data_IF_687749577958
#
_entry.id   IF_687749577958
#
_cell.length_a   1.000
_cell.length_b   1.000
_cell.length_c   1.000
_cell.angle_alpha   90.00
_cell.angle_beta   90.00
_cell.angle_gamma   90.00
#
_symmetry.space_group_name_H-M   'P 1'
#
loop_
_entity.id
_entity.type
_entity.pdbx_description
1 polymer ?
#
# COMPACT_ATOMS: atom_id res chain seq x y z
N UNK A 1 37.20 4.49 -4.68
CA UNK A 1 36.11 3.74 -5.11
C UNK A 1 36.06 2.46 -4.78
N UNK A 2 37.42 2.12 -4.05
CA UNK A 2 38.02 0.63 -3.98
C UNK A 2 38.07 -0.09 -2.62
N UNK A 3 37.91 0.69 -1.34
CA UNK A 3 37.43 0.41 -0.57
C UNK A 3 36.47 0.07 0.61
N UNK A 4 35.64 0.90 -0.34
CA UNK A 4 34.22 0.76 0.42
C UNK A 4 33.52 -0.72 -0.09
N UNK A 5 34.60 -1.62 -1.27
CA UNK A 5 34.03 -3.32 -1.46
C UNK A 5 34.98 -3.84 -1.14
N UNK A 6 35.89 -3.86 -0.55
CA UNK A 6 36.75 -4.37 0.27
C UNK A 6 35.89 -4.69 2.00
N UNK A 7 35.72 -4.00 2.39
CA UNK A 7 35.44 -3.86 4.17
C UNK A 7 34.23 -4.70 3.96
N UNK A 8 33.62 -4.36 2.71
CA UNK A 8 32.09 -5.43 2.37
C UNK A 8 32.25 -6.48 2.04
N UNK A 9 33.05 -6.65 1.52
CA UNK A 9 33.41 -8.71 1.16
C UNK A 9 34.22 -9.31 2.50
N UNK A 10 34.70 -8.35 3.16
CA UNK A 10 35.34 -8.75 4.21
C UNK A 10 34.06 -9.51 5.30
N UNK A 11 33.22 -8.09 5.67
CA UNK A 11 31.94 -8.91 6.02
C UNK A 11 31.04 -9.97 5.77
N UNK A 12 30.95 -10.02 4.74
CA UNK A 12 30.26 -11.15 4.04
C UNK A 12 30.79 -12.64 4.61
N UNK A 13 32.52 -12.52 4.08
CA UNK A 13 33.13 -13.96 3.99
C UNK A 13 33.10 -13.80 5.93
N UNK A 14 32.89 -12.55 6.79
CA UNK A 14 32.65 -13.31 8.39
C UNK A 14 31.76 -13.75 8.61
N UNK A 15 30.59 -13.12 8.24
CA UNK A 15 29.13 -13.82 8.38
C UNK A 15 29.16 -15.31 7.84
N UNK A 16 29.69 -15.79 6.58
CA UNK A 16 29.78 -17.38 6.42
C UNK A 16 30.65 -17.77 7.46
N UNK A 17 31.15 -17.66 7.52
CA UNK A 17 32.09 -18.20 9.25
C UNK A 17 31.45 -18.49 10.00
N UNK A 18 30.36 -17.32 10.45
CA UNK A 18 30.03 -17.69 11.99
C UNK A 18 28.77 -18.05 11.24
N UNK A 19 28.20 -18.68 10.38
CA UNK A 19 27.28 -18.81 9.95
C UNK A 19 27.61 -20.88 10.31
N UNK A 20 28.86 -20.95 9.51
CA UNK A 20 29.23 -22.25 9.97
C UNK A 20 29.47 -22.82 11.34
N UNK A 21 30.35 -21.64 12.18
CA UNK A 21 30.80 -22.03 13.57
C UNK A 21 29.46 -22.29 14.49
N UNK A 22 28.23 -21.74 14.34
CA UNK A 22 27.30 -21.69 14.77
C UNK A 22 26.16 -22.91 13.97
N UNK A 23 26.47 -23.37 13.57
CA UNK A 23 25.65 -24.61 12.68
C UNK A 23 26.44 -25.91 12.70
N UNK A 24 27.89 -26.21 13.09
CA UNK A 24 28.90 -27.19 13.24
C UNK A 24 29.31 -26.98 15.02
N UNK A 25 29.08 -26.37 15.54
CA UNK A 25 29.76 -26.47 16.73
C UNK A 25 28.50 -25.91 18.08
N UNK A 26 28.80 -26.34 19.10
CA UNK A 26 27.63 -25.59 20.01
C UNK A 26 28.09 -24.76 20.85
N UNK A 27 28.28 -23.50 20.58
CA UNK A 27 28.75 -22.59 20.85
C UNK A 27 27.69 -21.81 22.13
N UNK A 28 26.30 -22.53 21.44
CA UNK A 28 25.34 -21.53 22.19
C UNK A 28 24.75 -22.40 22.78
N UNK A 29 23.59 -21.72 23.96
CA UNK A 29 22.19 -22.39 23.79
C UNK A 29 21.83 -22.68 22.54
N UNK A 30 20.67 -24.03 22.84
CA UNK A 30 20.25 -24.38 21.09
C UNK A 30 18.99 -23.16 20.91
N UNK A 31 18.60 -22.83 21.45
CA UNK A 31 17.37 -21.36 21.38
C UNK A 31 18.19 -20.36 20.59
N UNK A 32 19.33 -19.91 21.53
CA UNK A 32 20.08 -18.15 21.34
C UNK A 32 20.91 -18.53 19.83
N UNK A 33 20.91 -19.86 19.65
CA UNK A 33 21.52 -20.36 18.32
C UNK A 33 21.03 -20.18 17.39
N UNK A 34 19.68 -20.99 17.48
CA UNK A 34 18.59 -20.73 16.49
C UNK A 34 18.73 -19.41 16.01
N UNK A 35 18.66 -18.46 16.99
CA UNK A 35 18.21 -16.77 16.66
C UNK A 35 19.72 -16.35 16.46
N UNK A 36 20.22 -16.39 16.85
CA UNK A 36 21.43 -16.33 15.77
C UNK A 36 22.37 -16.57 14.16
N UNK A 37 21.66 -18.04 14.25
CA UNK A 37 21.55 -18.33 12.86
C UNK A 37 20.65 -17.75 12.01
N UNK A 38 19.41 -17.27 12.62
CA UNK A 38 18.46 -16.67 11.53
C UNK A 38 18.88 -15.24 11.28
N UNK A 39 19.38 -14.50 12.01
CA UNK A 39 20.53 -12.94 11.94
C UNK A 39 21.39 -13.00 11.19
N UNK A 40 22.29 -14.45 11.07
CA UNK A 40 23.18 -14.77 10.38
C UNK A 40 22.90 -15.07 8.56
N UNK A 41 21.71 -15.48 8.45
CA UNK A 41 21.38 -16.03 7.07
C UNK A 41 20.37 -14.85 6.29
N UNK A 42 19.80 -14.36 7.51
CA UNK A 42 19.17 -12.69 7.28
C UNK A 42 20.23 -12.21 6.27
N UNK A 43 21.46 -11.96 7.08
CA UNK A 43 21.91 -10.54 6.69
C UNK A 43 23.33 -11.26 5.49
N UNK A 44 23.36 -12.45 5.30
CA UNK A 44 23.67 -12.73 4.11
C UNK A 44 22.79 -12.61 2.97
N UNK A 45 21.37 -13.08 3.00
CA UNK A 45 20.73 -12.93 1.94
C UNK A 45 19.98 -11.53 1.65
N UNK A 46 20.41 -10.51 2.65
CA UNK A 46 20.31 -9.19 2.23
C UNK A 46 21.34 -9.02 1.14
N UNK A 47 22.54 -9.26 1.66
CA UNK A 47 24.51 -8.95 1.03
C UNK A 47 24.23 -9.41 -0.40
N UNK A 48 23.56 -10.67 -0.45
CA UNK A 48 23.74 -11.50 -2.22
C UNK A 48 22.05 -10.72 -3.03
N UNK A 49 21.31 -10.24 -2.28
CA UNK A 49 20.54 -8.96 -3.08
C UNK A 49 20.93 -8.03 -3.49
N UNK A 50 21.61 -7.57 -2.86
CA UNK A 50 22.48 -6.26 -2.65
C UNK A 50 23.21 -6.33 -4.40
N UNK A 51 24.25 -6.97 -4.04
CA UNK A 51 25.18 -7.72 -4.87
C UNK A 51 24.30 -7.88 -6.74
N UNK A 52 23.55 -9.19 -6.43
CA UNK A 52 22.36 -8.84 -7.47
C UNK A 52 21.80 -7.67 -8.35
N UNK A 53 20.87 -6.88 -7.38
CA UNK A 53 20.59 -5.34 -8.06
C UNK A 53 22.15 -4.67 -8.86
N UNK A 54 23.58 -5.05 -7.84
CA UNK A 54 24.50 -4.14 -8.94
C UNK A 54 24.59 -4.76 -10.05
N UNK A 55 24.59 -6.05 -10.03
CA UNK A 55 24.80 -6.62 -11.41
C UNK A 55 23.98 -6.68 -12.31
N UNK A 56 22.80 -6.38 -12.02
CA UNK A 56 21.47 -6.09 -12.69
C UNK A 56 21.88 -4.94 -13.59
N UNK A 57 21.87 -3.77 -12.47
CA UNK A 57 22.05 -2.49 -13.05
C UNK A 57 23.50 -2.45 -13.95
N UNK A 58 24.84 -3.32 -13.61
CA UNK A 58 25.56 -2.87 -14.63
C UNK A 58 24.76 -3.33 -15.43
N UNK A 59 24.79 -4.97 -16.12
CA UNK A 59 24.03 -5.34 -17.28
C UNK A 59 23.08 -4.56 -17.77
N UNK A 60 22.19 -3.84 -17.33
CA UNK A 60 21.08 -3.30 -18.30
C UNK A 60 21.72 -1.68 -18.29
N UNK A 61 23.05 -0.80 -17.59
CA UNK A 61 23.82 0.31 -18.25
C UNK A 61 24.56 -0.60 -19.65
N UNK A 62 24.78 -1.81 -19.20
CA UNK A 62 26.61 -2.34 -20.63
C UNK A 62 25.13 -2.21 -21.54
N UNK A 63 24.04 -3.01 -21.66
CA UNK A 63 23.03 -3.23 -23.14
C UNK A 63 23.15 -1.95 -23.89
N UNK A 64 22.85 -0.77 -23.48
CA UNK A 64 22.70 0.59 -24.25
C UNK A 64 24.16 0.89 -24.96
N UNK A 65 24.85 -0.56 -24.77
CA UNK A 65 26.17 0.48 -25.56
C UNK A 65 26.60 -1.07 -25.96
N UNK A 66 26.94 -1.90 -27.07
CA UNK A 66 27.24 -2.86 -27.76
C UNK A 66 26.49 -3.69 -28.97
N UNK A 67 26.23 -3.62 -30.13
CA UNK A 67 25.96 -4.26 -31.01
C UNK A 67 26.65 -5.54 -30.92
N UNK A 68 25.79 -6.80 -30.43
CA UNK A 68 25.61 -8.73 -30.26
C UNK A 68 26.25 -9.06 -31.17
N UNK A 69 26.94 -9.86 -30.82
CA UNK A 69 28.05 -10.71 -31.59
C UNK A 69 27.29 -11.99 -30.37
N UNK A 70 26.74 -13.10 -31.18
CA UNK A 70 26.43 -14.58 -30.87
C UNK A 70 27.46 -15.20 -29.86
N UNK A 71 27.07 -15.71 -28.45
CA UNK A 71 27.66 -17.19 -27.95
C UNK A 71 26.40 -17.88 -27.46
N UNK A 72 26.26 -18.97 -27.92
CA UNK A 72 25.36 -19.81 -27.18
C UNK A 72 25.95 -20.72 -26.57
N UNK A 73 25.19 -21.86 -25.86
CA UNK A 73 25.39 -22.79 -25.07
C UNK A 73 26.23 -22.86 -23.80
N UNK A 74 25.42 -22.71 -22.68
CA UNK A 74 25.69 -23.65 -21.32
C UNK A 74 24.61 -23.32 -19.97
N UNK A 75 24.15 -22.18 -20.75
CA UNK A 75 22.89 -21.19 -19.28
C UNK A 75 21.60 -22.00 -19.19
N UNK A 76 21.22 -22.75 -19.38
CA UNK A 76 19.72 -23.30 -19.92
C UNK A 76 19.48 -23.75 -18.95
N UNK A 77 20.26 -25.14 -18.02
CA UNK A 77 19.35 -25.48 -16.99
C UNK A 77 19.98 -25.14 -15.62
N UNK A 78 20.56 -24.45 -15.31
CA UNK A 78 20.87 -23.43 -13.96
C UNK A 78 19.99 -22.40 -13.90
N UNK A 79 19.76 -21.76 -15.09
CA UNK A 79 18.47 -20.53 -14.74
C UNK A 79 17.17 -20.39 -14.48
N UNK A 80 16.98 -22.27 -14.94
CA UNK A 80 15.44 -22.66 -14.70
C UNK A 80 15.61 -23.11 -13.08
N UNK A 81 16.42 -23.94 -12.45
CA UNK A 81 16.14 -23.94 -11.15
C UNK A 81 16.30 -22.52 -10.38
N UNK A 82 17.04 -21.98 -10.87
CA UNK A 82 16.82 -20.50 -10.02
C UNK A 82 15.89 -19.83 -10.56
N UNK A 83 15.59 -19.35 -11.68
CA UNK A 83 14.25 -18.74 -11.96
C UNK A 83 12.99 -19.06 -11.46
N UNK A 84 12.79 -20.36 -10.79
CA UNK A 84 11.59 -20.81 -10.00
C UNK A 84 11.61 -20.58 -8.28
N UNK A 85 13.22 -20.68 -7.80
CA UNK A 85 13.12 -20.02 -6.38
C UNK A 85 13.42 -18.25 -6.37
N UNK A 86 13.92 -17.71 -7.11
CA UNK A 86 13.78 -16.34 -7.40
C UNK A 86 12.39 -15.40 -7.59
N UNK A 87 11.74 -16.06 -8.33
CA UNK A 87 10.04 -15.95 -8.45
C UNK A 87 9.44 -15.54 -7.25
N UNK A 88 9.87 -16.08 -6.14
CA UNK A 88 9.22 -16.64 -5.17
C UNK A 88 9.86 -15.94 -3.80
N UNK A 89 11.44 -15.55 -3.92
CA UNK A 89 11.63 -14.68 -2.67
C UNK A 89 11.71 -13.09 -3.22
N UNK A 90 11.16 -12.93 -4.78
CA UNK A 90 10.93 -11.31 -5.15
C UNK A 90 9.87 -10.90 -4.20
N UNK A 91 8.63 -11.97 -4.42
CA UNK A 91 7.15 -11.70 -3.71
C UNK A 91 7.38 -11.10 -2.21
N UNK A 92 8.80 -11.21 -1.11
CA UNK A 92 8.61 -11.05 -0.31
C UNK A 92 10.03 -9.33 -0.05
N UNK A 93 9.94 -8.53 -1.39
CA UNK A 93 10.43 -6.95 -1.14
C UNK A 93 9.18 -6.13 -0.70
N UNK A 94 9.63 -5.30 -0.29
CA UNK A 94 8.90 -4.36 0.10
C UNK A 94 9.15 -3.19 -1.05
N UNK A 95 8.35 -3.03 -1.65
CA UNK A 95 8.01 -2.02 -3.03
C UNK A 95 8.57 -0.67 -2.49
N UNK A 96 8.45 -0.17 -1.29
CA UNK A 96 8.58 1.50 -0.69
C UNK A 96 10.50 1.37 -0.10
N UNK A 97 10.39 -0.12 -0.15
CA UNK A 97 11.88 0.15 0.80
C UNK A 97 13.16 -0.10 0.23
N UNK A 98 12.48 -1.48 -0.82
CA UNK A 98 13.51 -2.14 -1.08
C UNK A 98 14.05 -3.64 -0.55
N UNK A 99 13.93 -3.42 0.83
CA UNK A 99 14.26 -4.59 1.96
C UNK A 99 13.14 -5.71 2.10
N UNK A 100 13.68 -6.79 2.17
CA UNK A 100 12.74 -8.39 2.80
C UNK A 100 11.66 -8.02 3.86
N UNK A 101 10.62 -8.38 3.34
CA UNK A 101 9.47 -8.18 4.67
C UNK A 101 9.69 -9.44 5.29
N UNK A 102 9.68 -10.05 7.04
CA UNK A 102 9.99 -11.19 7.24
C UNK A 102 9.20 -11.12 8.40
N UNK A 103 8.31 -10.26 8.40
CA UNK A 103 6.68 -10.47 9.20
C UNK A 103 5.51 -10.36 8.25
N UNK A 104 4.44 -10.46 8.65
CA UNK A 104 3.02 -10.35 7.69
C UNK A 104 3.29 -9.51 7.13
N UNK A 105 3.22 -10.14 5.64
CA UNK A 105 3.62 -8.56 4.37
C UNK A 105 2.03 -8.12 4.16
N UNK A 106 2.02 -7.15 3.84
CA UNK A 106 0.53 -6.40 3.19
C UNK A 106 0.90 -6.18 1.79
N UNK A 107 -0.23 -7.72 1.23
CA UNK A 107 0.25 -7.56 -0.19
C UNK A 107 -1.24 -6.35 -0.80
N UNK A 108 -0.97 -5.68 -2.35
CA UNK A 108 -2.05 -5.02 -2.49
C UNK A 108 -2.18 -5.27 -3.98
N UNK A 109 -3.57 -5.77 -4.31
CA UNK A 109 -3.73 -6.33 -5.29
C UNK A 109 -3.81 -5.46 -6.84
N UNK A 110 -3.13 -4.63 -7.54
CA UNK A 110 -3.18 -3.39 -8.12
C UNK A 110 -3.59 -3.51 -9.80
N UNK A 111 -4.32 -2.65 -10.32
CA UNK A 111 -5.27 -3.36 -11.80
C UNK A 111 -4.40 -3.21 -12.63
N UNK A 112 -2.62 -3.43 -13.01
CA UNK A 112 -2.12 -3.59 -13.62
C UNK A 112 -1.48 -4.95 -13.59
N UNK A 113 -2.38 -5.74 -12.95
CA UNK A 113 -1.76 -7.13 -12.67
C UNK A 113 -1.10 -8.18 -11.60
N UNK A 114 -0.16 -6.90 -10.87
CA UNK A 114 0.84 -7.32 -10.33
C UNK A 114 0.61 -6.90 -8.95
N UNK A 115 0.78 -8.29 -7.93
CA UNK A 115 1.20 -7.68 -6.20
C UNK A 115 2.32 -7.07 -5.80
N UNK A 116 1.86 -6.22 -4.87
CA UNK A 116 2.74 -5.73 -4.70
C UNK A 116 2.87 -5.83 -3.03
N UNK A 117 4.14 -6.39 -2.22
CA UNK A 117 4.25 -6.02 -0.76
C UNK A 117 4.96 -5.06 -0.65
N UNK A 118 4.08 -4.87 1.14
CA UNK A 118 5.06 -3.82 1.88
C UNK A 118 5.15 -4.33 3.07
N UNK A 119 5.76 -3.86 4.36
CA UNK A 119 5.90 -3.57 5.34
C UNK A 119 4.51 -3.10 5.66
N UNK A 120 4.15 -3.48 6.87
CA UNK A 120 3.21 -3.03 7.38
C UNK A 120 3.29 -1.49 7.64
N UNK A 121 4.62 -1.33 8.60
CA UNK A 121 5.40 0.48 8.80
C UNK A 121 5.25 1.27 7.77
N UNK A 122 5.95 0.45 6.14
CA UNK A 122 6.00 1.18 5.03
C UNK A 122 4.85 1.51 4.34
N UNK A 123 3.74 0.64 4.44
CA UNK A 123 2.38 1.14 3.71
C UNK A 123 1.63 2.37 4.89
N UNK A 124 1.80 2.17 6.18
CA UNK A 124 1.31 3.29 7.21
C UNK A 124 1.96 4.57 6.58
N UNK A 125 2.70 4.81 6.21
CA UNK A 125 4.02 5.50 5.86
C UNK A 125 3.29 6.65 4.48
N UNK A 126 3.14 5.52 3.51
CA UNK A 126 2.52 6.03 2.42
C UNK A 126 1.06 6.30 2.74
N UNK A 127 0.16 5.57 3.57
CA UNK A 127 -0.92 6.33 3.58
C UNK A 127 -1.03 7.19 4.48
N UNK A 128 -0.80 7.61 5.51
CA UNK A 128 -0.22 8.69 6.32
C UNK A 128 0.08 9.95 5.18
N UNK A 129 0.97 9.96 4.40
CA UNK A 129 0.78 10.76 3.38
C UNK A 129 0.44 11.32 2.69
N UNK A 130 -0.41 10.36 1.95
CA UNK A 130 -1.38 10.97 1.45
C UNK A 130 -2.86 11.09 2.62
N UNK A 131 -3.09 10.89 3.07
CA UNK A 131 -4.08 11.63 4.29
C UNK A 131 -4.00 13.17 4.66
N UNK A 132 -2.60 13.42 4.82
CA UNK A 132 -2.19 14.84 4.62
C UNK A 132 -2.56 15.81 3.23
N UNK A 133 -2.84 15.09 2.57
CA UNK A 133 -2.90 15.86 1.31
C UNK A 133 -4.82 15.75 0.64
N UNK A 134 -5.13 15.36 1.80
CA UNK A 134 -6.72 15.52 2.09
C UNK A 134 -7.70 14.42 1.57
N UNK A 135 -6.63 13.24 0.78
CA UNK A 135 -6.76 12.41 -0.11
C UNK A 135 -8.37 11.59 0.37
N UNK A 136 -8.94 11.33 -0.80
CA UNK A 136 -10.30 10.54 -0.75
C UNK A 136 -9.90 9.19 -1.68
N UNK A 137 -8.86 8.63 -2.07
CA UNK A 137 -8.75 7.45 -2.35
C UNK A 137 -7.13 7.34 -2.02
N UNK A 138 -7.03 5.82 -1.48
CA UNK A 138 -5.40 5.79 -1.06
C UNK A 138 -4.81 4.72 -2.79
N UNK A 139 -3.80 5.51 -3.19
CA UNK A 139 -2.77 4.60 -4.03
C UNK A 139 -1.81 3.99 -3.64
N UNK A 140 -1.10 3.05 -4.63
CA UNK A 140 -0.39 2.27 -4.42
C UNK A 140 0.75 3.48 -4.86
N UNK A 141 2.36 2.71 -4.56
CA UNK A 141 3.50 3.23 -5.63
C UNK A 141 3.24 3.20 -6.56
N UNK A 142 2.74 2.27 -7.01
CA UNK A 142 2.52 2.07 -8.67
C UNK A 142 1.49 2.89 -9.43
N UNK A 143 1.04 3.59 -8.59
CA UNK A 143 -0.50 4.89 -9.04
C UNK A 143 -1.75 3.72 -9.20
N UNK A 144 -2.08 2.78 -8.63
CA UNK A 144 -3.19 2.24 -8.83
C UNK A 144 -3.63 2.54 -7.22
N UNK A 145 -5.40 2.61 -7.60
CA UNK A 145 -5.65 2.96 -6.30
C UNK A 145 -5.97 1.54 -5.49
N UNK A 146 -5.53 1.66 -3.67
CA UNK A 146 -6.28 0.46 -3.60
C UNK A 146 -7.16 0.40 -3.03
N UNK A 147 -8.00 -1.24 -2.89
CA UNK A 147 -9.40 -1.05 -2.75
C UNK A 147 -8.90 -1.66 -1.24
N UNK A 148 -10.07 -0.34 -0.72
CA UNK A 148 -9.55 -0.60 1.19
C UNK A 148 -10.27 -1.80 1.41
N UNK A 149 -11.27 -2.52 1.02
CA UNK A 149 -11.27 -4.30 1.14
C UNK A 149 -10.10 -5.44 1.28
N UNK A 150 -9.11 -5.19 0.94
CA UNK A 150 -7.88 -5.51 0.72
C UNK A 150 -6.79 -5.59 2.34
N UNK A 151 -7.40 -4.49 2.49
CA UNK A 151 -6.52 -3.88 3.98
C UNK A 151 -7.00 -4.91 4.73
N UNK A 152 -8.83 -4.50 4.94
CA UNK A 152 -9.31 -5.18 6.05
C UNK A 152 -9.23 -7.13 6.05
N UNK A 153 -9.10 -7.96 4.75
CA UNK A 153 -8.86 -8.90 4.69
C UNK A 153 -7.71 -9.02 5.03
N UNK A 154 -6.70 -8.81 4.96
CA UNK A 154 -5.33 -8.84 6.06
C UNK A 154 -5.40 -8.79 7.09
N UNK A 155 -6.27 -8.38 8.21
CA UNK A 155 -6.41 -8.08 9.18
C UNK A 155 -4.84 -7.25 9.94
N UNK A 156 -4.84 -6.32 9.07
CA UNK A 156 -3.54 -5.51 9.49
C UNK A 156 -3.96 -4.22 10.29
N UNK A 157 -4.62 -4.29 11.44
CA UNK A 157 -4.90 -4.13 12.44
C UNK A 157 -4.45 -2.05 12.75
N UNK A 158 -3.08 -2.49 12.60
CA UNK A 158 -2.12 -1.12 12.32
C UNK A 158 -2.52 0.31 11.03
N UNK A 159 -2.79 -0.87 10.13
CA UNK A 159 -3.77 0.13 9.36
C UNK A 159 -5.24 0.14 8.96
N UNK A 160 -5.91 -0.02 9.94
CA UNK A 160 -7.41 0.64 9.97
C UNK A 160 -7.21 1.39 10.25
N UNK A 161 -6.88 2.00 11.34
CA UNK A 161 -7.41 3.41 11.67
C UNK A 161 -6.62 4.37 9.92
N UNK A 162 -5.60 4.52 9.40
CA UNK A 162 -5.88 5.01 8.75
C UNK A 162 -6.89 5.23 7.51
N UNK A 163 -7.46 3.81 7.45
CA UNK A 163 -8.86 3.30 6.75
C UNK A 163 -10.01 3.97 7.22
N UNK A 164 -9.90 4.02 8.80
CA UNK A 164 -11.66 5.13 9.34
C UNK A 164 -11.11 6.94 8.39
N UNK A 165 -9.95 7.10 8.86
CA UNK A 165 -9.70 8.37 8.46
C UNK A 165 -10.09 8.71 6.88
N UNK A 166 -9.33 7.84 6.16
CA UNK A 166 -9.99 7.89 4.52
C UNK A 166 -11.38 8.30 4.59
N UNK A 167 -12.25 7.36 5.07
CA UNK A 167 -13.57 7.30 5.16
C UNK A 167 -14.10 8.72 5.34
N UNK A 168 -13.23 9.54 6.70
CA UNK A 168 -14.21 10.75 7.11
C UNK A 168 -13.63 11.59 6.19
N UNK A 169 -12.96 11.48 5.47
CA UNK A 169 -12.81 12.31 4.57
C UNK A 169 -13.25 12.54 3.22
N UNK A 170 -13.36 10.85 2.98
CA UNK A 170 -14.80 11.00 1.85
C UNK A 170 -15.93 11.17 2.06
N UNK A 171 -16.71 11.18 3.71
CA UNK A 171 -17.67 11.13 3.84
C UNK A 171 -17.98 13.32 4.20
N UNK A 172 -16.75 13.63 4.23
CA UNK A 172 -16.52 15.54 4.45
C UNK A 172 -17.08 15.35 2.66
N UNK A 173 -15.86 14.95 1.52
CA UNK A 173 -16.27 15.08 0.40
C UNK A 173 -17.15 15.82 -0.28
N UNK A 174 -18.12 13.90 0.29
CA UNK A 174 -19.92 13.60 -0.26
C UNK A 174 -20.25 14.83 0.43
N UNK A 175 -20.39 15.04 1.85
CA UNK A 175 -21.14 16.32 1.89
C UNK A 175 -20.97 17.45 1.15
N UNK A 176 -19.77 17.99 0.83
CA UNK A 176 -19.42 19.32 -0.02
C UNK A 176 -19.50 19.17 -1.14
N UNK A 177 -19.45 17.64 -1.81
CA UNK A 177 -19.51 17.64 -3.04
C UNK A 177 -20.99 17.50 -4.15
N UNK A 178 -21.90 16.70 -3.40
CA UNK A 178 -22.79 16.21 -3.90
C UNK A 178 -24.62 17.04 -3.26
N UNK A 179 -24.91 17.32 -4.83
CA UNK A 179 -25.85 18.64 -4.79
C UNK A 179 -27.19 17.65 -3.98
N UNK A 180 -27.03 17.34 -4.07
CA UNK A 180 -28.45 16.06 -2.94
C UNK A 180 -27.88 15.92 -1.66
N UNK A 181 -27.17 16.38 -1.31
CA UNK A 181 -26.71 15.98 0.18
C UNK A 181 -26.99 17.53 0.82
N UNK A 182 -28.10 17.41 2.17
CA UNK A 182 -27.95 18.82 2.87
C UNK A 182 -28.05 18.36 4.11
N UNK A 183 -26.59 19.40 4.93
CA UNK A 183 -26.24 19.06 6.16
C UNK A 183 -26.97 19.63 7.01
N UNK A 184 -27.11 19.76 8.16
CA UNK A 184 -27.35 20.33 9.54
C UNK A 184 -27.34 21.60 9.39
N UNK A 185 -28.31 22.41 9.58
CA UNK A 185 -28.10 23.72 10.21
C UNK A 185 -27.16 24.21 11.12
N UNK A 186 -26.97 23.54 12.31
CA UNK A 186 -26.04 23.48 13.35
C UNK A 186 -24.56 22.87 13.01
N UNK A 187 -24.03 23.68 13.23
CA UNK A 187 -22.33 23.37 12.56
C UNK A 187 -21.70 22.69 13.41
N UNK A 188 -22.17 22.25 14.64
CA UNK A 188 -21.83 21.01 15.70
C UNK A 188 -21.96 19.62 15.29
N UNK A 189 -23.29 19.64 13.97
CA UNK A 189 -23.68 18.49 13.77
C UNK A 189 -23.91 18.13 12.97
N UNK A 190 -23.10 16.63 12.96
CA UNK A 190 -22.46 15.85 11.71
C UNK A 190 -23.52 15.23 10.89
N UNK A 191 -25.13 15.20 11.20
CA UNK A 191 -25.88 14.47 10.92
C UNK A 191 -26.61 15.66 9.57
N UNK A 192 -26.79 14.60 8.36
CA UNK A 192 -27.19 14.95 6.47
C UNK A 192 -28.30 13.95 5.99
N UNK A 193 -28.70 14.67 5.34
CA UNK A 193 -29.88 14.12 4.65
C UNK A 193 -29.30 13.96 3.40
N UNK A 194 -29.27 12.73 2.64
CA UNK A 194 -29.27 12.13 1.21
C UNK A 194 -31.29 12.32 0.21
N UNK A 195 -30.87 13.89 0.32
CA UNK A 195 -32.30 14.27 -0.60
C UNK A 195 -32.05 13.07 -2.08
N UNK A 196 -33.46 12.31 -2.33
CA UNK A 196 -33.61 12.16 -3.58
C UNK A 196 -33.52 13.10 -4.29
N UNK A 197 -32.66 13.02 -5.55
CA UNK A 197 -32.35 13.91 -6.50
C UNK A 197 -34.02 14.36 -7.83
N UNK A 198 -34.67 15.42 -6.99
CA UNK A 198 -35.38 16.11 -8.32
C UNK A 198 -35.15 15.79 -9.49
N UNK A 199 -34.13 14.98 -10.35
CA UNK A 199 -34.36 15.26 -11.98
C UNK A 199 -35.97 15.49 -12.42
N UNK A 200 -35.60 16.54 -12.76
CA UNK A 200 -37.48 17.06 -13.28
C UNK A 200 -37.85 15.85 -14.50
N UNK A 201 -38.79 15.68 -13.89
CA UNK A 201 -40.42 15.48 -14.35
C UNK A 201 -40.84 16.76 -15.08
N UNK A 202 -40.12 17.46 -15.69
CA UNK A 202 -40.97 18.80 -16.35
C UNK A 202 -42.00 18.50 -16.98
N UNK A 203 -42.91 17.45 -16.99
CA UNK A 203 -44.08 17.84 -17.90
C UNK A 203 -44.87 18.65 -17.42
N UNK A 204 -44.32 19.81 -18.06
CA UNK A 204 -45.52 21.43 -18.23
C UNK A 204 -46.39 20.69 -19.49
N UNK A 205 -47.90 20.88 -19.63
CA UNK A 205 -48.59 21.25 -18.95
C UNK A 205 -49.71 20.45 -19.17
N UNK A 206 -51.03 20.89 -18.47
CA UNK A 206 -51.90 21.66 -18.65
C UNK A 206 -53.49 21.26 -17.41
N UNK A 207 -53.69 22.59 -17.22
CA UNK A 207 -54.87 22.84 -16.67
C UNK A 207 -55.84 21.62 -15.67
N UNK A 208 -55.95 22.39 -14.57
CA UNK A 208 -56.75 23.14 -14.54
C UNK A 208 -57.19 23.84 -12.67
N UNK A 209 -57.58 25.02 -12.08
CA UNK A 209 -58.30 25.12 -10.87
C UNK A 209 -57.98 25.18 -9.47
N UNK A 210 -58.04 26.10 -9.08
CA UNK A 210 -57.91 26.00 -7.47
C UNK A 210 -57.02 26.60 -6.47
N UNK A 211 -57.13 28.06 -6.40
CA UNK A 211 -55.59 28.91 -5.19
C UNK A 211 -55.64 27.85 -4.19
N UNK A 212 -54.17 28.00 -3.83
CA UNK A 212 -53.80 27.43 -2.85
C UNK A 212 -54.19 28.01 -1.31
N UNK A 213 -54.93 27.37 -0.28
CA UNK A 213 -54.47 27.55 0.88
C UNK A 213 -53.24 27.95 1.47
N UNK A 214 -53.13 29.39 1.35
CA UNK A 214 -51.67 29.79 2.57
C UNK A 214 -51.06 28.71 3.47
N UNK A 215 -50.46 28.05 2.86
CA UNK A 215 -49.50 27.38 4.04
C UNK A 215 -48.59 27.97 4.29
N UNK A 216 -48.21 28.30 5.78
CA UNK A 216 -46.97 29.33 5.90
C UNK A 216 -45.67 28.15 5.60
N UNK A 217 -45.24 28.23 4.81
CA UNK A 217 -43.88 27.53 4.61
C UNK A 217 -42.97 28.46 5.28
N UNK A 218 -42.70 27.94 6.79
CA UNK A 218 -41.86 28.44 7.46
C UNK A 218 -40.90 27.59 7.00
N UNK A 219 -39.77 28.33 6.10
CA UNK A 219 -38.55 27.52 5.68
C UNK A 219 -37.59 27.28 7.13
N UNK A 220 -38.16 26.25 7.46
CA UNK A 220 -36.83 25.86 8.79
C UNK A 220 -35.81 25.89 8.18
N UNK A 221 -35.11 26.49 8.17
CA UNK A 221 -33.48 25.99 8.27
C UNK A 221 -32.99 24.66 8.50
N UNK A 222 -32.45 24.01 7.12
CA UNK A 222 -32.61 22.62 7.84
C UNK A 222 -31.45 21.94 8.86
N UNK A 223 -32.60 22.08 9.83
CA UNK A 223 -31.91 21.46 11.19
C UNK A 223 -32.52 20.33 11.60
N UNK A 224 -31.55 19.08 12.37
CA UNK A 224 -31.88 17.69 12.09
C UNK A 224 -32.87 17.67 13.38
N UNK A 225 -33.52 16.33 13.34
CA UNK A 225 -34.65 15.92 14.06
C UNK A 225 -34.27 16.63 15.86
N UNK A 226 -32.96 16.04 16.43
CA UNK A 226 -32.09 16.09 17.06
C UNK A 226 -31.96 17.79 17.62
N UNK A 227 -30.83 18.28 16.28
CA UNK A 227 -30.88 19.96 16.92
C UNK A 227 -32.39 21.14 16.63
N UNK A 228 -33.35 20.37 16.55
CA UNK A 228 -34.57 21.31 16.15
C UNK A 228 -35.25 21.59 17.60
N UNK A 229 -34.86 20.52 18.75
CA UNK A 229 -35.62 20.46 19.89
C UNK A 229 -34.91 20.95 20.96
N UNK A 230 -33.69 21.30 20.62
CA UNK A 230 -32.72 21.38 22.00
C UNK A 230 -32.56 23.25 21.65
#
# INVERSE_FOLDING_TARGET
MNQMNEEFQQKFQQLLQLKDIYNTREVLPLRMQRLKLFDINFQLKQIRHQQQKRLDQIINSSIKSQPSQQIETSQDTVTKQFSSQIIVDQQNICLSCDKYIFEKRVELFCQNKFHHSYHSTCLATIMKNQLKLECIYFYCLCKSQIKIGQIFKQRAVDLEVYVNKLMENQLNYMKKSLPNIKLCANKDCDFFWVCKNSGKIRSQSYKTSQSPLKIYRISYVNYCPTCRFQ
#
